data_IF_033698086147
#
_entry.id   IF_033698086147
#
_cell.length_a   1.000
_cell.length_b   1.000
_cell.length_c   1.000
_cell.angle_alpha   90.00
_cell.angle_beta   90.00
_cell.angle_gamma   90.00
#
_symmetry.space_group_name_H-M   'P 1'
#
loop_
_entity.id
_entity.type
_entity.pdbx_description
1 polymer ?
#
# COMPACT_ATOMS: atom_id res chain seq x y z
N UNK A 1 -88.05 31.84 -20.84
CA UNK A 1 -86.59 32.01 -21.06
C UNK A 1 -86.14 31.78 -20.21
N UNK A 2 -85.74 30.15 -20.34
CA UNK A 2 -85.13 29.19 -19.51
C UNK A 2 -83.37 29.35 -19.91
N UNK A 3 -82.57 30.06 -18.73
CA UNK A 3 -81.51 30.24 -18.85
C UNK A 3 -80.52 28.96 -17.92
N UNK A 4 -80.01 28.24 -18.81
CA UNK A 4 -79.26 26.90 -18.59
C UNK A 4 -77.86 27.65 -17.99
N UNK A 5 -77.62 27.81 -16.54
CA UNK A 5 -76.07 27.35 -16.14
C UNK A 5 -75.87 26.37 -15.88
N UNK A 6 -74.29 26.66 -17.07
CA UNK A 6 -73.03 25.41 -17.27
C UNK A 6 -72.10 25.61 -16.11
N UNK A 7 -72.61 24.19 -14.91
CA UNK A 7 -71.45 24.09 -14.05
C UNK A 7 -70.23 23.57 -14.85
N UNK A 8 -69.15 24.06 -14.67
CA UNK A 8 -67.43 24.15 -14.66
C UNK A 8 -67.15 23.64 -13.72
N UNK A 9 -66.73 21.77 -13.68
CA UNK A 9 -66.18 21.74 -12.80
C UNK A 9 -64.78 22.18 -12.51
N UNK A 10 -63.78 22.14 -11.33
CA UNK A 10 -62.41 22.67 -11.04
C UNK A 10 -61.16 21.75 -12.03
N UNK A 11 -60.94 21.40 -12.44
CA UNK A 11 -59.42 20.64 -12.68
C UNK A 11 -58.76 20.86 -11.49
N UNK A 12 -58.42 19.28 -10.82
CA UNK A 12 -57.99 18.64 -9.78
C UNK A 12 -56.18 19.93 -9.90
N UNK A 13 -55.94 20.08 -9.01
CA UNK A 13 -54.92 20.82 -8.89
C UNK A 13 -53.90 19.39 -7.85
N UNK A 14 -54.22 18.81 -7.77
CA UNK A 14 -53.27 17.72 -6.96
C UNK A 14 -52.54 16.95 -8.08
N UNK A 15 -52.56 17.04 -9.23
CA UNK A 15 -51.49 15.96 -10.40
C UNK A 15 -50.20 17.04 -10.36
N UNK A 16 -49.68 18.01 -9.69
CA UNK A 16 -48.67 18.78 -9.91
C UNK A 16 -48.03 18.45 -8.75
N UNK A 17 -48.31 18.26 -7.83
CA UNK A 17 -47.43 18.03 -6.60
C UNK A 17 -46.66 16.70 -6.15
N UNK A 18 -46.78 15.83 -7.48
CA UNK A 18 -46.42 14.69 -7.37
C UNK A 18 -44.68 14.23 -8.72
N UNK A 19 -44.19 15.37 -8.65
CA UNK A 19 -43.66 15.22 -9.78
C UNK A 19 -42.35 16.36 -9.17
N UNK A 20 -41.89 16.39 -8.23
CA UNK A 20 -41.27 17.55 -7.66
C UNK A 20 -40.08 16.18 -6.12
N UNK A 21 -40.75 15.51 -6.13
CA UNK A 21 -39.99 14.46 -4.95
C UNK A 21 -39.30 13.35 -6.24
N UNK A 22 -38.92 13.17 -7.46
CA UNK A 22 -37.94 12.21 -7.89
C UNK A 22 -36.79 12.65 -8.41
N UNK A 23 -36.19 13.58 -7.69
CA UNK A 23 -34.70 14.38 -8.12
C UNK A 23 -34.00 14.26 -7.54
N UNK A 24 -33.66 14.13 -6.47
CA UNK A 24 -33.11 13.95 -5.64
C UNK A 24 -32.27 12.20 -5.04
N UNK A 25 -31.48 11.95 -6.59
CA UNK A 25 -30.58 10.81 -6.83
C UNK A 25 -29.22 11.21 -5.86
N UNK A 26 -29.39 11.14 -4.21
CA UNK A 26 -28.08 11.01 -3.32
C UNK A 26 -26.81 10.53 -3.89
N UNK A 27 -26.04 11.03 -5.20
CA UNK A 27 -25.07 10.42 -5.67
C UNK A 27 -23.97 10.38 -4.43
N UNK A 28 -24.41 9.36 -3.56
CA UNK A 28 -23.04 9.05 -2.71
C UNK A 28 -21.62 8.79 -3.02
N UNK A 29 -20.81 9.66 -2.82
CA UNK A 29 -19.46 9.28 -3.06
C UNK A 29 -18.74 7.99 -2.70
N UNK A 30 -18.93 6.73 -3.10
CA UNK A 30 -18.38 5.64 -2.59
C UNK A 30 -16.41 6.03 -2.23
N UNK A 31 -16.53 5.83 -0.77
CA UNK A 31 -15.14 6.10 -0.58
C UNK A 31 -14.44 4.86 -0.99
N UNK A 32 -13.75 4.86 -2.20
CA UNK A 32 -12.66 4.10 -2.96
C UNK A 32 -11.80 3.94 -1.40
N UNK A 33 -12.01 2.91 -0.49
CA UNK A 33 -10.68 3.07 0.56
C UNK A 33 -9.41 2.45 -0.23
N UNK A 34 -8.58 3.26 -0.67
CA UNK A 34 -7.44 3.08 -1.27
C UNK A 34 -6.95 2.01 -0.53
N UNK A 35 -7.01 0.52 -0.78
CA UNK A 35 -6.07 -0.92 -0.26
C UNK A 35 -4.15 -0.36 -0.76
N UNK A 36 -3.74 -0.28 0.40
CA UNK A 36 -2.29 -0.08 0.17
C UNK A 36 -1.89 -1.91 0.16
N UNK A 37 -1.11 -2.28 -0.91
CA UNK A 37 -0.30 -3.35 -0.80
C UNK A 37 0.54 -3.45 0.22
N UNK A 38 0.52 -4.79 0.95
CA UNK A 38 1.98 -5.25 1.63
C UNK A 38 2.01 -6.43 1.18
N UNK A 39 3.16 -6.76 1.61
CA UNK A 39 4.03 -8.02 1.25
C UNK A 39 4.92 -8.67 2.29
N UNK A 40 4.96 -9.91 2.38
CA UNK A 40 6.47 -10.49 3.32
C UNK A 40 7.68 -10.12 2.91
N UNK A 41 8.58 -9.72 3.26
CA UNK A 41 10.03 -10.19 2.60
C UNK A 41 11.11 -10.68 3.32
N UNK A 42 11.69 -12.16 3.03
CA UNK A 42 12.18 -13.31 3.43
C UNK A 42 14.04 -12.34 3.00
N UNK A 43 14.66 -12.07 3.75
CA UNK A 43 16.07 -12.18 3.93
C UNK A 43 16.84 -13.59 4.71
N UNK A 44 17.44 -13.65 3.32
CA UNK A 44 18.34 -14.97 3.79
C UNK A 44 19.90 -14.94 3.76
N UNK A 45 20.63 -14.69 4.68
CA UNK A 45 21.79 -14.41 4.52
C UNK A 45 22.64 -15.49 4.42
N UNK A 46 23.29 -16.27 3.26
CA UNK A 46 23.82 -17.29 2.88
C UNK A 46 25.68 -16.35 3.01
N UNK A 47 26.23 -15.39 3.42
CA UNK A 47 27.43 -14.89 3.42
C UNK A 47 28.07 -15.51 4.86
N UNK A 48 29.22 -14.74 4.33
CA UNK A 48 30.24 -15.03 5.99
C UNK A 48 29.74 -13.93 6.94
N UNK A 49 29.28 -12.94 6.61
CA UNK A 49 28.89 -11.68 7.73
C UNK A 49 27.94 -11.69 7.98
N UNK A 50 27.78 -11.32 9.67
CA UNK A 50 26.53 -11.15 10.13
C UNK A 50 25.60 -9.69 9.54
N UNK A 51 24.50 -9.96 9.82
CA UNK A 51 23.74 -8.29 9.13
C UNK A 51 23.18 -8.04 10.37
N UNK A 52 23.18 -7.10 10.17
CA UNK A 52 22.75 -6.08 12.03
C UNK A 52 21.87 -5.42 11.69
N UNK A 53 21.49 -4.42 10.88
CA UNK A 53 20.31 -3.38 10.71
C UNK A 53 19.74 -4.14 8.62
N UNK A 54 18.65 -3.70 9.07
CA UNK A 54 17.55 -3.80 7.75
C UNK A 54 16.91 -2.32 7.88
N UNK A 55 16.82 -1.82 6.37
CA UNK A 55 15.98 -0.83 6.39
C UNK A 55 15.25 -1.11 4.82
N UNK A 56 14.50 -0.77 4.97
CA UNK A 56 13.02 -0.11 4.04
C UNK A 56 13.54 1.29 3.53
N UNK A 57 13.37 1.62 1.75
CA UNK A 57 13.38 2.71 1.24
C UNK A 57 12.13 2.61 -0.11
N UNK A 58 11.84 3.44 -0.81
CA UNK A 58 11.32 4.11 -1.74
C UNK A 58 12.50 3.01 -2.49
N UNK A 59 12.30 2.59 -4.09
CA UNK A 59 12.98 2.11 -4.79
C UNK A 59 14.29 3.10 -5.46
N UNK A 60 13.63 3.98 -5.66
CA UNK A 60 14.41 5.35 -6.27
C UNK A 60 15.03 6.86 -5.28
N UNK A 61 14.73 5.94 -4.29
CA UNK A 61 15.41 6.82 -2.92
C UNK A 61 16.17 6.61 -2.00
N UNK A 62 16.69 7.10 -1.39
CA UNK A 62 17.92 6.94 -0.04
C UNK A 62 17.12 6.95 1.23
N UNK A 63 15.83 7.74 1.51
CA UNK A 63 15.20 7.88 2.62
C UNK A 63 14.85 6.93 3.31
N UNK A 64 15.97 6.14 3.70
CA UNK A 64 15.69 4.64 4.66
C UNK A 64 15.19 4.83 6.30
N UNK A 65 13.89 4.39 6.20
CA UNK A 65 13.05 4.62 7.76
C UNK A 65 13.97 4.09 8.63
N UNK A 66 12.96 3.07 9.77
CA UNK A 66 14.15 2.68 11.02
C UNK A 66 14.71 1.03 10.83
N UNK A 67 15.55 0.85 11.13
CA UNK A 67 15.78 -0.53 11.93
C UNK A 67 14.65 -1.69 11.85
N UNK A 68 14.47 -2.36 10.88
CA UNK A 68 13.36 -3.02 10.82
C UNK A 68 13.75 -4.79 11.45
N UNK A 69 15.49 -5.16 11.87
CA UNK A 69 15.85 -5.60 13.22
C UNK A 69 15.32 -5.51 14.44
N UNK A 70 15.70 -4.53 14.90
CA UNK A 70 15.57 -3.47 15.90
C UNK A 70 16.81 -4.24 17.08
N UNK A 71 16.58 -5.02 17.97
CA UNK A 71 17.70 -5.66 18.71
C UNK A 71 18.03 -7.15 18.63
N UNK A 72 17.77 -7.44 17.00
CA UNK A 72 18.01 -8.73 16.49
C UNK A 72 19.03 -8.57 15.68
N UNK A 73 19.64 -9.67 14.76
CA UNK A 73 20.35 -9.45 13.29
C UNK A 73 19.92 -11.19 12.70
N UNK A 74 20.70 -11.34 11.59
CA UNK A 74 20.55 -12.29 10.73
C UNK A 74 22.26 -13.12 10.57
N UNK A 75 22.16 -14.20 11.17
CA UNK A 75 23.45 -14.64 11.73
C UNK A 75 24.13 -14.79 10.13
N UNK A 76 25.24 -15.39 9.90
CA UNK A 76 25.96 -15.76 8.51
C UNK A 76 25.32 -17.34 8.49
N UNK A 77 26.22 -17.46 6.99
CA UNK A 77 26.13 -19.30 7.15
C UNK A 77 24.14 -19.34 6.91
N UNK A 78 23.12 -19.14 6.10
CA UNK A 78 21.99 -19.56 5.97
C UNK A 78 21.22 -18.78 7.46
N UNK A 79 21.49 -17.93 8.01
CA UNK A 79 20.63 -17.22 8.85
C UNK A 79 19.26 -16.87 8.09
N UNK A 80 18.01 -16.24 8.71
CA UNK A 80 17.03 -15.66 7.74
C UNK A 80 16.08 -14.94 8.69
N UNK A 81 15.42 -14.08 8.52
CA UNK A 81 14.67 -13.31 8.88
C UNK A 81 13.27 -12.91 8.06
N UNK A 82 12.22 -12.63 8.10
CA UNK A 82 11.06 -12.47 7.62
C UNK A 82 10.19 -11.11 8.26
N UNK A 83 10.17 -10.10 7.43
CA UNK A 83 9.95 -9.08 7.79
C UNK A 83 7.65 -9.15 6.91
N UNK A 84 7.51 -8.91 8.16
CA UNK A 84 5.55 -9.20 7.55
C UNK A 84 5.09 -8.18 7.12
N UNK A 85 4.02 -7.82 6.70
CA UNK A 85 3.17 -6.61 6.60
C UNK A 85 3.65 -5.30 6.06
N UNK A 86 4.78 -5.73 5.22
CA UNK A 86 5.75 -4.52 4.69
C UNK A 86 4.52 -3.79 3.86
N UNK A 87 4.52 -2.45 4.21
CA UNK A 87 3.13 -1.79 3.53
C UNK A 87 4.59 -0.84 2.07
N UNK A 88 3.83 -1.06 0.77
CA UNK A 88 4.98 -0.91 -0.17
C UNK A 88 3.80 0.27 -0.60
N UNK A 89 4.69 1.57 -1.05
CA UNK A 89 4.06 2.72 -1.63
C UNK A 89 4.05 2.73 -2.83
N UNK A 90 4.12 1.87 -3.84
CA UNK A 90 4.29 1.81 -4.71
C UNK A 90 4.92 0.16 -5.24
N UNK A 91 4.71 -0.08 -6.59
CA UNK A 91 4.76 -2.16 -7.54
C UNK A 91 6.19 -2.18 -6.52
N UNK A 92 7.06 -1.81 -6.26
CA UNK A 92 8.37 -2.24 -5.49
C UNK A 92 8.90 -1.41 -4.20
N UNK A 93 9.38 -2.38 -3.83
CA UNK A 93 10.09 -1.73 -2.40
C UNK A 93 11.68 -1.75 -2.59
N UNK A 94 12.48 -1.30 -2.14
CA UNK A 94 14.36 -1.22 -2.24
C UNK A 94 14.31 -1.87 -0.26
N UNK A 95 14.92 -3.04 0.05
CA UNK A 95 15.65 -3.35 1.01
C UNK A 95 16.97 -3.25 1.23
N UNK A 96 17.36 -3.21 2.48
CA UNK A 96 18.93 -2.11 2.21
C UNK A 96 19.09 -3.38 3.66
N UNK A 97 20.25 -3.85 3.29
CA UNK A 97 20.94 -4.60 4.56
C UNK A 97 22.51 -3.75 4.65
N UNK A 98 22.50 -3.68 6.20
CA UNK A 98 23.74 -3.10 6.44
C UNK A 98 24.67 -4.53 7.20
N UNK A 99 25.80 -5.16 7.13
CA UNK A 99 26.69 -6.05 7.52
C UNK A 99 27.22 -5.55 8.55
N UNK A 100 28.12 -6.69 9.83
CA UNK A 100 28.71 -6.23 10.96
C UNK A 100 30.42 -5.15 10.04
N UNK A 101 30.65 -5.23 9.30
CA UNK A 101 31.72 -4.43 8.74
C UNK A 101 30.89 -2.80 8.18
N UNK A 102 29.72 -2.42 8.68
CA UNK A 102 29.09 -1.40 7.80
C UNK A 102 28.69 -1.06 6.93
N UNK A 103 28.81 -1.99 5.86
CA UNK A 103 28.86 -2.01 4.73
C UNK A 103 27.42 -2.30 4.28
N UNK A 104 26.80 -1.40 3.05
CA UNK A 104 25.60 -1.93 2.83
C UNK A 104 25.17 -2.74 1.40
N UNK A 105 24.33 -3.49 1.49
CA UNK A 105 24.23 -4.21 0.13
C UNK A 105 22.35 -3.90 0.38
N UNK A 106 22.12 -4.48 -0.86
CA UNK A 106 20.31 -3.79 -1.13
C UNK A 106 19.87 -4.55 -2.15
N UNK A 107 18.14 -4.59 -2.29
CA UNK A 107 17.97 -5.31 -3.48
C UNK A 107 16.45 -4.81 -3.67
N UNK A 108 15.89 -4.57 -4.75
CA UNK A 108 14.65 -4.21 -5.34
C UNK A 108 13.47 -5.29 -5.11
N UNK A 109 12.94 -5.27 -4.18
CA UNK A 109 11.50 -6.00 -4.27
C UNK A 109 10.54 -6.04 -5.16
N UNK A 110 9.67 -6.62 -5.99
CA UNK A 110 8.03 -6.65 -6.08
C UNK A 110 7.08 -6.75 -4.66
N UNK A 111 6.37 -6.13 -4.49
CA UNK A 111 5.30 -5.84 -3.72
C UNK A 111 3.74 -6.65 -3.77
N UNK A 112 3.92 -7.47 -4.74
CA UNK A 112 2.67 -8.34 -5.32
C UNK A 112 2.61 -9.53 -4.11
N UNK A 113 3.17 -10.16 -3.70
CA UNK A 113 2.66 -11.38 -2.66
C UNK A 113 4.00 -11.58 -1.56
N UNK A 114 4.89 -12.40 -1.91
CA UNK A 114 6.15 -12.46 -0.93
C UNK A 114 7.23 -12.80 -2.00
N UNK A 115 8.37 -11.67 -1.38
CA UNK A 115 9.78 -12.04 -1.76
C UNK A 115 10.57 -12.47 -1.15
N UNK A 116 11.58 -13.15 -1.64
CA UNK A 116 13.12 -13.93 -0.88
C UNK A 116 14.49 -13.11 -1.29
N UNK A 117 14.92 -12.48 -0.35
CA UNK A 117 16.02 -12.06 -1.34
C UNK A 117 17.65 -12.91 -0.21
N UNK A 118 18.37 -13.33 -0.92
CA UNK A 118 19.30 -14.19 -0.42
C UNK A 118 20.78 -13.31 -0.57
N UNK A 119 21.57 -12.89 0.55
CA UNK A 119 22.50 -12.39 0.69
C UNK A 119 23.43 -13.13 0.46
N UNK A 120 24.81 -13.17 -0.49
CA UNK A 120 25.73 -14.41 -0.40
C UNK A 120 27.21 -13.16 -0.25
N UNK A 121 28.09 -14.16 -0.28
CA UNK A 121 30.02 -13.34 -0.44
C UNK A 121 30.08 -12.41 -1.29
N UNK A 122 29.36 -13.00 -2.61
CA UNK A 122 29.18 -12.52 -3.61
C UNK A 122 27.94 -10.96 -4.31
N UNK A 123 27.88 -10.78 -3.51
CA UNK A 123 26.28 -9.59 -2.88
C UNK A 123 27.30 -8.75 -2.99
N UNK A 124 26.82 -7.31 -4.27
CA UNK A 124 27.60 -6.09 -4.58
C UNK A 124 27.30 -4.98 -3.06
N UNK A 125 28.66 -4.59 -2.60
CA UNK A 125 28.84 -4.01 -0.74
C UNK A 125 29.14 -2.71 -1.46
N UNK A 126 28.71 -1.75 -0.75
CA UNK A 126 28.95 -0.62 -0.86
C UNK A 126 29.45 0.08 0.93
N UNK A 127 30.78 0.10 0.73
CA UNK A 127 31.53 0.23 2.71
C UNK A 127 32.21 1.85 2.57
N UNK A 128 31.06 3.07 1.45
CA UNK A 128 31.52 4.15 1.98
C UNK A 128 32.80 4.77 1.44
N UNK A 129 33.62 4.22 0.60
CA UNK A 129 34.71 4.58 0.17
C UNK A 129 34.89 5.81 -1.29
#
# INVERSE_FOLDING_TARGET
>A
MRITLRNSSPLSTSLLLLAVFFGIMVCAPLLSTAHVPTTAITIVNNSSREIRHVYLSPPDQNNWGSDQLVNSSIPPNGGSFTLSNVSCGGASIKVVAEDNDGCFSYAVVSCSDSATWTITNSTTRDCGN
#
